data_IF_597546291555
#
_entry.id   IF_597546291555
#
_cell.length_a   1.000
_cell.length_b   1.000
_cell.length_c   1.000
_cell.angle_alpha   90.00
_cell.angle_beta   90.00
_cell.angle_gamma   90.00
#
_symmetry.space_group_name_H-M   'P 1'
#
loop_
_entity.id
_entity.type
_entity.pdbx_description
1 polymer ?
#
# COMPACT_ATOMS: atom_id res chain seq x y z
N UNK A 1 -11.96 -5.26 -29.03
CA UNK A 1 -13.11 -4.38 -29.13
C UNK A 1 -14.10 -5.08 -27.78
N UNK A 2 -13.70 -6.21 -27.19
CA UNK A 2 -14.77 -6.38 -26.13
C UNK A 2 -14.13 -5.54 -24.73
N UNK A 3 -12.81 -5.16 -24.53
CA UNK A 3 -12.91 -3.75 -23.47
C UNK A 3 -13.94 -2.37 -23.33
N UNK A 4 -14.04 -2.70 -24.79
CA UNK A 4 -14.82 -1.17 -25.36
C UNK A 4 -16.69 -0.89 -24.60
N UNK A 5 -17.11 -2.37 -24.63
CA UNK A 5 -18.32 -2.51 -24.04
C UNK A 5 -18.95 -2.17 -22.47
N UNK A 6 -19.51 -0.99 -22.47
CA UNK A 6 -19.66 -0.17 -21.07
C UNK A 6 -20.34 -1.28 -19.99
N UNK A 7 -21.89 -2.30 -20.82
CA UNK A 7 -22.82 -2.78 -19.95
C UNK A 7 -22.18 -4.51 -20.44
N UNK A 8 -21.19 -4.73 -19.70
CA UNK A 8 -21.07 -6.28 -19.83
C UNK A 8 -21.99 -7.08 -19.19
N UNK A 9 -22.72 -6.55 -18.26
CA UNK A 9 -24.14 -7.68 -17.72
C UNK A 9 -25.02 -7.77 -18.23
N UNK A 10 -25.59 -7.26 -19.44
CA UNK A 10 -26.67 -7.01 -19.97
C UNK A 10 -26.18 -8.07 -21.13
N UNK A 11 -24.68 -8.25 -21.47
CA UNK A 11 -24.27 -8.74 -22.22
C UNK A 11 -24.35 -10.62 -21.64
N UNK A 12 -23.59 -10.72 -20.42
CA UNK A 12 -24.09 -12.08 -20.09
C UNK A 12 -25.54 -12.58 -19.88
N UNK A 13 -26.84 -11.29 -19.81
CA UNK A 13 -27.73 -12.24 -19.92
C UNK A 13 -28.03 -12.67 -21.09
N UNK A 14 -27.29 -12.03 -22.13
CA UNK A 14 -27.29 -13.04 -23.50
C UNK A 14 -26.38 -13.73 -23.77
N UNK A 15 -25.38 -14.24 -22.66
CA UNK A 15 -24.88 -15.72 -22.66
C UNK A 15 -25.45 -16.60 -23.24
N UNK A 16 -26.66 -17.38 -22.85
CA UNK A 16 -27.27 -18.26 -23.48
C UNK A 16 -27.39 -18.46 -25.06
N UNK A 17 -27.67 -17.22 -25.54
CA UNK A 17 -27.99 -16.95 -27.06
C UNK A 17 -26.58 -17.06 -27.75
N UNK A 18 -25.34 -16.22 -27.24
CA UNK A 18 -24.23 -16.73 -27.46
C UNK A 18 -23.74 -17.96 -27.93
N UNK A 19 -24.35 -19.12 -26.74
CA UNK A 19 -23.59 -20.29 -26.63
C UNK A 19 -24.89 -20.99 -27.74
N UNK A 20 -25.97 -20.71 -27.95
CA UNK A 20 -26.67 -21.23 -29.32
C UNK A 20 -25.64 -21.16 -30.88
N UNK A 21 -25.27 -19.88 -30.85
CA UNK A 21 -24.84 -19.69 -32.30
C UNK A 21 -23.43 -20.58 -32.15
N UNK A 22 -22.69 -21.24 -31.48
CA UNK A 22 -21.86 -22.35 -31.45
C UNK A 22 -21.70 -23.07 -32.55
N UNK A 23 -23.23 -23.27 -33.06
CA UNK A 23 -23.64 -24.83 -34.01
C UNK A 23 -23.04 -24.48 -35.68
N UNK A 24 -23.14 -22.48 -35.51
CA UNK A 24 -22.67 -22.40 -36.63
C UNK A 24 -20.80 -22.55 -36.99
N UNK A 25 -20.46 -22.61 -37.41
CA UNK A 25 -19.15 -23.33 -38.13
C UNK A 25 -18.12 -22.02 -38.32
N UNK A 26 -19.02 -21.36 -38.76
CA UNK A 26 -17.94 -19.49 -39.32
C UNK A 26 -18.06 -18.80 -38.60
N UNK A 27 -18.99 -18.76 -37.33
CA UNK A 27 -18.80 -18.08 -36.54
C UNK A 27 -18.56 -18.30 -34.62
N UNK A 28 -18.34 -19.83 -35.01
CA UNK A 28 -17.66 -20.80 -33.63
C UNK A 28 -16.27 -20.21 -33.23
N UNK A 29 -15.26 -19.91 -34.04
CA UNK A 29 -14.31 -19.10 -33.42
C UNK A 29 -14.42 -17.80 -32.70
N UNK A 30 -15.28 -16.93 -32.77
CA UNK A 30 -15.27 -15.53 -32.20
C UNK A 30 -16.48 -15.97 -31.02
N UNK A 31 -17.31 -16.41 -31.82
CA UNK A 31 -18.32 -16.94 -30.30
C UNK A 31 -17.46 -17.49 -28.82
N UNK A 32 -16.49 -18.49 -29.56
CA UNK A 32 -15.58 -18.75 -28.41
C UNK A 32 -14.36 -17.99 -27.42
N UNK A 33 -14.44 -16.75 -28.74
CA UNK A 33 -13.66 -15.82 -27.84
C UNK A 33 -14.25 -15.12 -27.15
N UNK A 34 -15.38 -14.73 -27.60
CA UNK A 34 -16.67 -13.95 -26.56
C UNK A 34 -16.88 -14.39 -25.39
N UNK A 35 -17.75 -16.10 -25.49
CA UNK A 35 -17.63 -16.44 -24.71
C UNK A 35 -16.81 -16.66 -24.02
N UNK A 36 -15.48 -17.14 -23.86
CA UNK A 36 -14.43 -17.46 -23.07
C UNK A 36 -14.12 -15.78 -22.48
N UNK A 37 -14.29 -14.66 -22.91
CA UNK A 37 -14.23 -13.34 -22.33
C UNK A 37 -15.59 -12.95 -21.21
N UNK A 38 -16.88 -13.39 -21.51
CA UNK A 38 -17.68 -13.26 -20.11
C UNK A 38 -18.44 -14.90 -19.53
N UNK A 39 -17.21 -15.56 -19.66
CA UNK A 39 -17.90 -17.10 -18.57
C UNK A 39 -17.65 -16.85 -16.98
N UNK A 40 -18.60 -16.77 -16.56
CA UNK A 40 -18.76 -16.63 -15.01
C UNK A 40 -19.08 -18.22 -14.72
N UNK A 41 -18.45 -18.50 -13.35
CA UNK A 41 -18.62 -19.35 -12.93
C UNK A 41 -20.00 -20.05 -13.13
N UNK A 42 -20.99 -19.40 -12.23
CA UNK A 42 -22.63 -19.38 -12.46
C UNK A 42 -22.59 -19.92 -14.32
N UNK A 43 -22.29 -19.33 -15.02
CA UNK A 43 -22.83 -20.12 -16.58
C UNK A 43 -22.09 -21.37 -16.73
N UNK A 44 -20.99 -21.95 -16.21
CA UNK A 44 -20.70 -23.11 -16.10
C UNK A 44 -21.74 -24.19 -15.31
N UNK A 45 -22.66 -24.98 -16.75
CA UNK A 45 -23.99 -25.69 -16.32
C UNK A 45 -24.00 -26.99 -16.60
N UNK A 46 -23.97 -28.07 -16.30
CA UNK A 46 -23.75 -29.29 -16.75
C UNK A 46 -24.17 -29.62 -18.32
N UNK A 47 -25.11 -29.17 -18.31
CA UNK A 47 -25.66 -29.84 -20.00
C UNK A 47 -24.99 -28.66 -21.52
N UNK A 48 -24.68 -27.38 -20.64
CA UNK A 48 -23.61 -26.65 -21.63
C UNK A 48 -22.48 -27.58 -21.71
N UNK A 49 -21.49 -28.31 -20.58
CA UNK A 49 -20.23 -28.99 -20.69
C UNK A 49 -20.73 -29.84 -21.86
N UNK A 50 -21.92 -30.87 -21.60
CA UNK A 50 -22.12 -31.88 -22.80
C UNK A 50 -22.51 -31.40 -23.88
N UNK A 51 -23.08 -30.17 -24.16
CA UNK A 51 -23.15 -29.61 -26.26
C UNK A 51 -21.62 -29.48 -26.13
N UNK A 52 -21.00 -28.89 -25.10
CA UNK A 52 -19.55 -28.44 -25.79
C UNK A 52 -18.54 -29.63 -26.06
N UNK A 53 -18.91 -30.85 -25.14
CA UNK A 53 -18.24 -32.10 -25.52
C UNK A 53 -18.61 -32.61 -26.92
N UNK A 54 -20.05 -32.35 -27.04
CA UNK A 54 -20.79 -33.11 -28.46
C UNK A 54 -20.19 -32.17 -29.30
N UNK A 55 -20.47 -31.01 -29.68
CA UNK A 55 -19.82 -30.68 -30.66
C UNK A 55 -18.19 -30.23 -31.11
N UNK A 56 -17.49 -30.74 -30.03
CA UNK A 56 -15.94 -31.52 -29.82
C UNK A 56 -15.82 -32.66 -30.61
N UNK A 57 -16.68 -33.33 -30.53
CA UNK A 57 -16.75 -34.91 -30.90
C UNK A 57 -17.01 -34.99 -32.48
N UNK A 58 -17.68 -33.70 -33.07
CA UNK A 58 -18.33 -33.02 -34.34
C UNK A 58 -17.36 -32.30 -35.19
N UNK A 59 -16.93 -31.47 -34.19
CA UNK A 59 -15.81 -30.30 -35.15
C UNK A 59 -14.28 -30.79 -35.09
N UNK A 60 -13.99 -32.27 -34.08
CA UNK A 60 -12.37 -31.99 -33.85
C UNK A 60 -12.36 -31.12 -32.79
N UNK A 61 -10.42 -31.64 -32.75
CA UNK A 61 -10.15 -30.71 -31.05
C UNK A 61 -9.59 -29.53 -32.01
N UNK A 62 -10.51 -28.31 -32.03
CA UNK A 62 -10.33 -27.21 -32.52
C UNK A 62 -9.87 -26.21 -31.39
N UNK A 63 -8.81 -25.03 -31.41
CA UNK A 63 -8.09 -24.78 -30.60
C UNK A 63 -9.25 -23.76 -29.73
N UNK A 64 -9.90 -22.74 -30.47
CA UNK A 64 -11.25 -22.49 -29.61
C UNK A 64 -12.23 -23.23 -28.81
N UNK A 65 -12.60 -23.80 -28.97
CA UNK A 65 -13.61 -24.67 -28.19
C UNK A 65 -12.69 -25.61 -27.48
N UNK A 66 -11.32 -25.66 -27.38
CA UNK A 66 -10.74 -26.25 -26.61
C UNK A 66 -10.08 -25.03 -25.33
N UNK A 67 -10.07 -24.03 -25.89
CA UNK A 67 -9.92 -22.92 -24.96
C UNK A 67 -11.37 -22.54 -23.29
N UNK A 68 -12.42 -22.72 -24.59
CA UNK A 68 -13.36 -22.88 -23.40
C UNK A 68 -13.70 -23.75 -22.63
N UNK A 69 -13.49 -25.14 -23.11
CA UNK A 69 -13.50 -26.49 -22.41
C UNK A 69 -12.37 -26.26 -21.28
N UNK A 70 -10.85 -25.37 -21.72
CA UNK A 70 -10.14 -25.57 -20.41
C UNK A 70 -10.60 -24.49 -19.19
N UNK A 71 -11.27 -23.09 -19.78
CA UNK A 71 -11.63 -22.44 -18.82
C UNK A 71 -13.13 -23.24 -17.75
N UNK A 72 -14.11 -23.48 -18.79
CA UNK A 72 -14.66 -24.42 -17.71
C UNK A 72 -14.49 -25.70 -16.68
N UNK A 73 -12.96 -26.18 -17.59
CA UNK A 73 -12.17 -27.64 -16.49
C UNK A 73 -11.89 -26.10 -15.40
N UNK A 74 -11.29 -25.01 -15.63
CA UNK A 74 -10.63 -24.27 -14.23
C UNK A 74 -11.80 -23.80 -13.48
N UNK A 75 -13.12 -23.57 -14.08
CA UNK A 75 -13.95 -23.13 -13.27
C UNK A 75 -14.91 -24.03 -12.63
N UNK A 76 -15.13 -25.81 -13.16
CA UNK A 76 -15.39 -26.50 -12.49
C UNK A 76 -14.81 -28.28 -12.76
N UNK A 77 -13.83 -28.58 -12.18
CA UNK A 77 -13.13 -29.36 -12.30
C UNK A 77 -13.85 -30.85 -12.35
N UNK A 78 -14.94 -31.01 -11.09
CA UNK A 78 -15.91 -32.23 -11.50
C UNK A 78 -16.34 -32.72 -12.35
N UNK A 79 -17.20 -31.28 -13.34
CA UNK A 79 -17.62 -31.98 -14.43
C UNK A 79 -17.72 -31.96 -15.48
N UNK A 80 -16.10 -31.96 -16.22
CA UNK A 80 -15.12 -31.76 -16.86
C UNK A 80 -14.54 -33.36 -17.48
N UNK A 81 -14.53 -34.26 -17.29
CA UNK A 81 -13.53 -35.59 -17.05
C UNK A 81 -12.92 -35.88 -17.99
N UNK A 82 -12.86 -35.03 -19.41
CA UNK A 82 -11.90 -34.71 -20.30
C UNK A 82 -10.37 -34.47 -20.35
N UNK A 83 -9.50 -35.41 -20.60
CA UNK A 83 -8.18 -35.57 -20.98
C UNK A 83 -8.11 -33.79 -22.03
N UNK A 84 -8.00 -32.87 -21.98
CA UNK A 84 -7.22 -31.86 -22.50
C UNK A 84 -5.94 -31.89 -22.49
N UNK A 85 -5.55 -31.59 -23.49
CA UNK A 85 -3.86 -31.29 -23.68
C UNK A 85 -3.44 -30.23 -22.79
N UNK A 86 -2.35 -30.26 -22.50
CA UNK A 86 -1.71 -29.27 -20.95
C UNK A 86 -1.06 -28.25 -21.84
N UNK A 87 -0.87 -28.15 -22.84
CA UNK A 87 -0.09 -26.75 -23.38
C UNK A 87 -0.57 -26.37 -24.66
N UNK A 88 -1.08 -25.42 -25.20
CA UNK A 88 -1.18 -24.79 -26.39
C UNK A 88 -1.15 -23.16 -25.94
N UNK A 89 0.49 -22.41 -26.15
CA UNK A 89 0.55 -21.19 -26.35
C UNK A 89 -0.46 -20.42 -26.62
N UNK A 90 -1.09 -20.38 -27.26
CA UNK A 90 -2.10 -19.07 -28.33
C UNK A 90 -3.50 -20.19 -28.85
N UNK A 91 -4.47 -19.74 -28.36
CA UNK A 91 -5.98 -20.27 -27.99
C UNK A 91 -6.52 -19.17 -29.63
N UNK A 92 -6.43 -18.25 -29.43
CA UNK A 92 -7.00 -17.38 -30.04
C UNK A 92 -5.97 -16.92 -31.25
N UNK A 93 -5.88 -16.06 -32.23
CA UNK A 93 -5.40 -15.67 -33.44
C UNK A 93 -5.39 -14.35 -32.90
N UNK A 94 -4.74 -13.26 -32.27
CA UNK A 94 -4.91 -11.75 -31.88
C UNK A 94 -4.12 -11.24 -33.26
N UNK A 95 -5.29 -10.70 -34.05
CA UNK A 95 -5.18 -9.98 -35.23
C UNK A 95 -4.86 -8.62 -34.95
N UNK A 96 -4.87 -8.09 -33.84
CA UNK A 96 -5.86 -6.86 -33.96
C UNK A 96 -4.75 -5.64 -33.93
N UNK A 97 -3.43 -5.87 -33.94
CA UNK A 97 -2.44 -4.50 -33.91
C UNK A 97 -3.09 -3.52 -34.20
N UNK A 98 -3.27 -3.36 -35.78
CA UNK A 98 -3.39 -2.15 -36.46
C UNK A 98 -4.73 -1.61 -35.93
N UNK A 99 -5.59 -2.21 -36.03
CA UNK A 99 -7.01 -1.50 -35.49
C UNK A 99 -7.00 -1.07 -33.96
N UNK A 100 -6.28 -1.83 -33.51
CA UNK A 100 -6.24 -1.04 -31.90
C UNK A 100 -5.24 0.22 -31.97
N UNK A 101 -4.12 0.08 -32.60
CA UNK A 101 -3.33 1.79 -32.77
C UNK A 101 -4.33 2.42 -33.40
N UNK A 102 -5.26 2.16 -34.48
CA UNK A 102 -6.48 3.20 -35.12
C UNK A 102 -7.32 3.27 -33.79
N UNK A 103 -7.80 2.75 -33.67
CA UNK A 103 -8.97 3.52 -32.13
C UNK A 103 -8.77 4.09 -31.06
N UNK A 104 -7.13 3.93 -30.88
CA UNK A 104 -6.51 4.49 -29.38
C UNK A 104 -6.29 6.16 -30.17
N UNK A 105 -5.83 5.94 -31.15
CA UNK A 105 -5.72 7.56 -31.86
C UNK A 105 -7.07 8.51 -32.11
N UNK A 106 -8.18 7.56 -32.89
CA UNK A 106 -9.27 8.05 -32.57
C UNK A 106 -9.98 8.95 -30.94
N UNK A 107 -9.24 8.08 -30.55
CA UNK A 107 -10.10 8.07 -28.71
C UNK A 107 -9.75 9.50 -28.04
N UNK A 108 -7.78 9.59 -28.79
CA UNK A 108 -6.86 10.29 -28.03
C UNK A 108 -7.58 11.92 -29.28
N UNK A 109 -7.75 11.86 -30.48
CA UNK A 109 -8.18 13.15 -30.86
C UNK A 109 -9.90 13.06 -30.05
N UNK A 110 -10.67 12.70 -30.31
CA UNK A 110 -12.56 12.79 -29.72
C UNK A 110 -12.21 13.44 -28.42
N UNK A 111 -11.39 13.00 -27.13
CA UNK A 111 -11.03 13.31 -26.03
C UNK A 111 -10.14 14.61 -25.74
N UNK A 112 -10.63 15.68 -26.57
CA UNK A 112 -10.00 16.70 -26.92
C UNK A 112 -10.11 17.45 -25.21
N UNK A 113 -8.46 17.53 -24.77
CA UNK A 113 -8.58 18.74 -23.32
C UNK A 113 -9.47 18.76 -22.84
N UNK A 114 -9.77 18.25 -21.93
CA UNK A 114 -10.31 18.32 -20.70
C UNK A 114 -9.70 17.65 -19.51
N UNK A 115 -8.69 18.85 -18.86
CA UNK A 115 -8.17 18.86 -17.39
C UNK A 115 -8.79 17.90 -17.01
N UNK A 116 -8.27 16.61 -16.06
CA UNK A 116 -9.04 15.80 -15.05
C UNK A 116 -10.16 14.43 -15.08
N UNK A 117 -9.17 13.98 -16.09
CA UNK A 117 -9.39 12.52 -15.78
C UNK A 117 -8.23 11.62 -16.17
N UNK A 118 -7.40 11.67 -15.14
CA UNK A 118 -5.84 10.94 -15.24
C UNK A 118 -6.82 9.37 -14.80
N UNK A 119 -7.11 8.70 -16.35
CA UNK A 119 -7.49 7.61 -16.12
C UNK A 119 -6.13 6.95 -15.62
N UNK A 120 -5.98 6.49 -14.42
CA UNK A 120 -4.91 5.77 -14.12
C UNK A 120 -5.23 4.29 -14.47
N UNK A 121 -3.96 4.49 -15.63
CA UNK A 121 -3.86 2.92 -16.16
C UNK A 121 -3.41 1.98 -15.05
N UNK A 122 -4.17 1.37 -13.95
CA UNK A 122 -3.66 0.53 -13.29
C UNK A 122 -3.54 -0.56 -14.42
N UNK A 123 -2.03 -0.82 -14.79
CA UNK A 123 -1.53 -1.77 -15.72
C UNK A 123 -2.05 -2.88 -15.06
N UNK A 124 -3.72 -3.52 -15.77
CA UNK A 124 -3.82 -4.66 -15.73
C UNK A 124 -2.89 -5.56 -16.66
N UNK A 125 -1.82 -5.66 -16.64
CA UNK A 125 -0.71 -6.34 -17.18
C UNK A 125 -0.86 -7.76 -16.23
N UNK A 126 -1.86 -8.59 -16.78
CA UNK A 126 -1.59 -10.28 -16.63
C UNK A 126 -0.56 -10.99 -16.14
N UNK A 127 0.31 -10.70 -14.99
CA UNK A 127 1.55 -12.07 -15.00
C UNK A 127 1.02 -12.81 -15.57
N UNK A 128 2.01 -13.31 -16.63
CA UNK A 128 2.34 -14.46 -17.34
C UNK A 128 2.33 -15.44 -16.46
N UNK A 129 1.33 -16.52 -15.49
CA UNK A 129 1.96 -16.89 -14.56
C UNK A 129 2.78 -17.81 -14.76
N UNK A 130 4.04 -17.73 -14.17
CA UNK A 130 5.50 -18.06 -13.62
C UNK A 130 5.56 -18.95 -12.91
N UNK A 131 5.09 -20.41 -13.13
CA UNK A 131 5.02 -20.88 -12.13
C UNK A 131 6.16 -21.22 -10.93
N UNK A 132 5.09 -21.39 -9.83
CA UNK A 132 5.35 -21.93 -8.53
C UNK A 132 6.72 -21.98 -7.67
N UNK A 133 7.63 -21.27 -7.37
CA UNK A 133 8.43 -21.12 -6.53
C UNK A 133 8.42 -20.75 -5.13
N UNK A 134 8.71 -21.52 -3.98
CA UNK A 134 8.18 -21.03 -2.67
C UNK A 134 8.35 -19.86 -2.52
N UNK A 135 9.00 -18.57 -3.06
CA UNK A 135 8.64 -17.80 -1.98
C UNK A 135 8.08 -16.67 -3.61
N UNK A 136 6.81 -16.86 -3.26
CA UNK A 136 5.92 -15.23 -4.15
C UNK A 136 5.01 -14.72 -3.15
N UNK A 137 5.84 -14.14 -1.91
CA UNK A 137 4.91 -13.39 -0.68
C UNK A 137 5.03 -11.92 -1.21
N UNK A 138 5.66 -11.51 -2.46
CA UNK A 138 6.17 -9.66 -2.53
C UNK A 138 5.21 -9.03 -3.90
N UNK A 139 4.19 -10.55 -4.57
CA UNK A 139 3.05 -10.09 -4.99
C UNK A 139 2.02 -9.67 -4.39
N UNK A 140 2.12 -8.27 -3.64
CA UNK A 140 0.52 -8.09 -2.93
C UNK A 140 -0.64 -8.17 -3.83
N UNK A 141 -1.11 -9.11 -3.74
CA UNK A 141 -2.43 -9.60 -4.68
C UNK A 141 -3.06 -8.30 -4.74
N UNK A 142 -3.66 -8.44 -5.90
CA UNK A 142 -4.90 -7.68 -6.07
C UNK A 142 -6.43 -8.28 -5.56
N UNK A 143 -6.49 -7.02 -4.35
CA UNK A 143 -7.96 -7.27 -3.98
C UNK A 143 -9.22 -8.45 -4.36
N UNK A 144 -8.67 -9.63 -3.79
CA UNK A 144 -9.91 -10.62 -4.54
C UNK A 144 -10.82 -11.21 -2.87
N UNK A 145 -11.95 -10.94 -2.56
CA UNK A 145 -12.95 -11.62 -1.28
C UNK A 145 -12.89 -13.08 -1.67
N UNK A 146 -11.94 -13.47 -0.79
CA UNK A 146 -12.50 -15.17 -0.78
C UNK A 146 -13.45 -15.54 0.01
N UNK A 147 -14.31 -15.84 -1.03
CA UNK A 147 -15.82 -16.59 -0.41
C UNK A 147 -15.70 -17.45 -0.65
N UNK A 148 -14.11 -18.50 -0.67
CA UNK A 148 -13.89 -19.69 -0.21
C UNK A 148 -14.19 -20.23 1.13
N UNK A 149 -15.26 -20.95 1.86
CA UNK A 149 -15.12 -21.85 3.07
C UNK A 149 -16.19 -23.16 1.66
N UNK A 150 -15.18 -24.61 2.56
CA UNK A 150 -16.09 -25.52 1.89
C UNK A 150 -16.93 -25.70 2.82
N UNK A 151 -18.34 -25.93 2.62
CA UNK A 151 -19.19 -26.20 3.46
C UNK A 151 -19.19 -28.33 3.81
N UNK A 152 -18.83 -28.09 4.97
CA UNK A 152 -19.27 -29.21 5.34
C UNK A 152 -20.63 -29.59 5.61
N UNK A 153 -20.72 -30.60 5.11
CA UNK A 153 -22.36 -31.56 4.83
C UNK A 153 -22.81 -31.26 5.92
N UNK A 154 -23.86 -30.39 5.83
CA UNK A 154 -25.54 -31.17 7.01
C UNK A 154 -26.33 -30.50 6.37
N UNK A 155 -27.53 -31.06 6.69
CA UNK A 155 -29.13 -31.55 5.82
C UNK A 155 -29.98 -30.65 6.00
N UNK A 156 -30.72 -30.66 5.07
CA UNK A 156 -31.36 -29.34 4.60
C UNK A 156 -32.90 -29.08 6.29
N UNK A 157 -32.50 -28.34 6.62
CA UNK A 157 -34.26 -27.79 6.91
C UNK A 157 -34.56 -26.34 6.70
N UNK A 158 -35.76 -26.39 6.20
CA UNK A 158 -36.36 -25.29 5.67
C UNK A 158 -37.39 -24.37 7.21
N UNK A 159 -36.32 -23.22 7.16
CA UNK A 159 -36.92 -22.00 7.96
C UNK A 159 -35.26 -20.97 7.85
N UNK A 160 -35.35 -19.88 6.91
CA UNK A 160 -34.15 -18.91 7.18
C UNK A 160 -34.06 -18.55 5.76
N UNK A 161 -34.72 -17.69 5.33
CA UNK A 161 -35.43 -16.66 4.25
C UNK A 161 -34.27 -15.36 3.67
N UNK A 162 -33.86 -14.97 4.96
CA UNK A 162 -33.69 -13.22 5.26
C UNK A 162 -32.20 -12.78 5.92
N UNK A 163 -31.72 -13.57 5.40
CA UNK A 163 -29.95 -13.34 6.06
C UNK A 163 -29.05 -13.70 4.97
N UNK A 164 -29.20 -13.77 3.53
CA UNK A 164 -27.81 -13.09 2.70
C UNK A 164 -27.34 -11.72 2.63
N UNK A 165 -26.52 -11.14 3.35
CA UNK A 165 -25.58 -9.64 3.34
C UNK A 165 -25.31 -10.15 2.30
N UNK A 166 -25.11 -9.74 1.18
CA UNK A 166 -25.00 -9.59 -0.27
C UNK A 166 -23.29 -8.94 -0.12
N UNK A 167 -22.01 -9.25 0.42
CA UNK A 167 -21.20 -8.68 0.42
C UNK A 167 -20.99 -7.99 -0.88
N UNK A 168 -20.27 -6.62 -0.85
CA UNK A 168 -19.88 -6.17 -2.50
C UNK A 168 -18.19 -6.29 -2.46
N UNK A 169 -18.08 -7.02 -3.52
CA UNK A 169 -16.60 -7.44 -3.89
C UNK A 169 -15.74 -6.33 -4.37
N UNK A 170 -14.74 -5.94 -3.34
CA UNK A 170 -13.51 -4.90 -3.52
C UNK A 170 -13.08 -4.70 -5.13
N UNK A 171 -13.14 -6.10 -5.60
CA UNK A 171 -12.83 -5.64 -6.88
C UNK A 171 -13.66 -4.48 -8.15
N UNK A 172 -14.90 -4.53 -7.51
CA UNK A 172 -15.72 -3.56 -8.21
C UNK A 172 -15.72 -2.52 -7.79
N UNK A 173 -15.15 -1.63 -7.08
CA UNK A 173 -14.95 -0.53 -6.29
C UNK A 173 -14.00 0.38 -7.48
N UNK A 174 -14.24 1.18 -8.08
CA UNK A 174 -13.39 2.10 -8.93
C UNK A 174 -13.75 3.05 -8.81
N UNK A 175 -14.93 3.82 -8.23
CA UNK A 175 -15.36 5.24 -7.69
C UNK A 175 -15.87 5.53 -6.61
N UNK A 176 -15.42 6.76 -5.93
CA UNK A 176 -15.83 7.24 -4.45
C UNK A 176 -17.18 7.03 -3.98
N UNK A 177 -17.89 7.06 -5.53
CA UNK A 177 -19.99 6.96 -5.77
C UNK A 177 -20.33 5.76 -4.62
N UNK A 178 -19.32 4.83 -5.89
CA UNK A 178 -19.94 3.45 -5.57
C UNK A 178 -19.42 2.75 -4.15
N UNK A 179 -18.03 3.45 -3.74
CA UNK A 179 -17.82 3.65 -2.09
C UNK A 179 -18.64 4.13 -0.96
N UNK A 180 -19.40 5.05 -1.26
CA UNK A 180 -20.12 5.60 -0.28
C UNK A 180 -21.78 4.85 -0.73
N UNK A 181 -21.98 4.35 -1.31
CA UNK A 181 -23.32 3.82 -1.80
C UNK A 181 -23.00 2.29 -1.09
N UNK A 182 -21.64 1.66 -1.13
CA UNK A 182 -21.46 -0.03 -0.81
C UNK A 182 -21.19 -0.05 0.57
N UNK A 183 -20.76 1.23 1.62
CA UNK A 183 -20.01 0.74 2.65
C UNK A 183 -20.74 -0.05 3.62
N UNK A 184 -21.57 -0.21 3.58
CA UNK A 184 -22.47 -0.78 4.94
C UNK A 184 -22.55 -2.47 3.96
N UNK A 185 -22.24 -2.76 3.10
CA UNK A 185 -21.89 -3.83 2.40
C UNK A 185 -20.68 -4.10 2.05
N UNK A 186 -19.49 -3.48 2.38
CA UNK A 186 -18.14 -4.10 2.00
C UNK A 186 -17.40 -4.45 3.14
N UNK A 187 -17.34 -5.78 2.69
CA UNK A 187 -15.79 -6.74 3.72
C UNK A 187 -14.75 -6.46 3.06
N UNK A 188 -13.71 -6.26 4.02
CA UNK A 188 -12.20 -6.24 3.96
C UNK A 188 -11.92 -7.74 3.54
N UNK A 189 -10.88 -7.61 2.07
CA UNK A 189 -10.31 -8.88 1.37
C UNK A 189 -9.76 -9.41 2.80
N UNK A 190 -9.56 -11.12 2.59
CA UNK A 190 -8.97 -11.98 3.43
C UNK A 190 -7.01 -11.37 3.61
N UNK A 191 -6.39 -10.95 2.49
CA UNK A 191 -5.20 -10.39 1.94
C UNK A 191 -5.48 -9.01 2.21
N UNK A 192 -4.98 -8.63 3.32
CA UNK A 192 -5.06 -7.35 3.52
C UNK A 192 -4.20 -6.39 3.10
N UNK A 193 -2.91 -7.02 3.14
CA UNK A 193 -1.79 -6.32 2.01
C UNK A 193 -2.21 -5.44 0.49
N UNK A 194 -3.47 -6.21 0.22
CA UNK A 194 -4.28 -5.65 -0.88
C UNK A 194 -4.85 -4.12 -0.67
N UNK A 195 -5.45 -4.03 0.47
CA UNK A 195 -5.53 -2.59 1.03
C UNK A 195 -4.68 -1.52 1.25
N UNK A 196 -3.51 -1.52 0.92
CA UNK A 196 -1.96 -0.65 1.23
C UNK A 196 -2.72 -0.04 -0.46
N UNK A 197 -2.76 -0.70 -1.26
CA UNK A 197 -2.41 -0.30 -2.52
C UNK A 197 -3.88 0.47 -3.03
N UNK A 198 -5.06 0.30 -2.36
CA UNK A 198 -6.14 0.97 -2.77
C UNK A 198 -6.55 2.28 -2.06
N UNK A 199 -6.67 3.45 -2.43
CA UNK A 199 -6.74 4.62 -1.81
C UNK A 199 -8.47 4.52 -1.89
N UNK A 200 -9.08 4.06 -2.43
CA UNK A 200 -10.32 3.94 -1.85
C UNK A 200 -10.84 2.90 -0.74
N UNK A 201 -9.95 1.95 -0.12
CA UNK A 201 -10.52 1.05 0.87
C UNK A 201 -9.49 1.70 1.90
N UNK A 202 -8.42 2.58 1.79
CA UNK A 202 -7.44 3.39 2.98
C UNK A 202 -8.57 4.32 3.18
N UNK A 203 -9.64 5.10 2.48
CA UNK A 203 -10.54 5.97 2.89
C UNK A 203 -11.46 5.02 3.64
N UNK A 204 -12.16 3.85 3.02
CA UNK A 204 -12.96 3.12 3.95
C UNK A 204 -12.27 2.36 5.52
N UNK A 205 -10.72 2.41 5.55
CA UNK A 205 -10.08 1.65 6.86
C UNK A 205 -10.61 2.74 7.87
N UNK A 206 -10.18 4.21 7.37
CA UNK A 206 -10.31 5.49 8.41
C UNK A 206 -11.58 5.73 8.70
N UNK A 207 -12.53 5.05 8.14
CA UNK A 207 -14.01 5.46 8.62
C UNK A 207 -14.40 4.68 9.82
N UNK A 208 -13.84 2.90 9.75
CA UNK A 208 -14.43 1.91 10.35
C UNK A 208 -13.86 1.90 11.64
N UNK A 209 -14.51 1.89 12.83
CA UNK A 209 -14.26 1.68 14.17
C UNK A 209 -13.58 0.61 14.74
N UNK A 210 -13.25 -0.28 13.95
CA UNK A 210 -13.46 -2.15 14.41
C UNK A 210 -12.21 -2.18 13.88
N UNK A 211 -11.77 -2.54 15.66
CA UNK A 211 -10.23 -2.85 15.71
C UNK A 211 -9.44 -4.13 15.22
N UNK A 212 -11.26 -4.88 15.01
CA UNK A 212 -10.84 -6.43 14.88
C UNK A 212 -9.89 -6.09 13.12
N UNK A 213 -10.03 -5.52 12.69
CA UNK A 213 -9.51 -5.11 11.19
C UNK A 213 -8.08 -4.61 11.14
N UNK A 214 -8.31 -3.70 11.80
CA UNK A 214 -6.48 -2.81 12.26
C UNK A 214 -5.57 -3.84 12.77
N UNK A 215 -5.76 -5.08 13.90
CA UNK A 215 -5.32 -6.54 14.13
C UNK A 215 -4.87 -7.08 12.97
N UNK A 216 -6.07 -7.29 12.21
CA UNK A 216 -5.37 -8.05 11.18
C UNK A 216 -4.80 -7.63 10.02
N UNK A 217 -4.84 -6.04 9.49
CA UNK A 217 -3.38 -5.38 9.12
C UNK A 217 -2.08 -5.37 9.60
N UNK A 218 -2.21 -5.54 11.24
CA UNK A 218 -0.99 -5.55 11.69
C UNK A 218 -0.59 -6.63 12.21
N UNK A 219 -0.98 -7.60 12.05
CA UNK A 219 -0.56 -8.87 11.98
C UNK A 219 0.09 -9.30 10.93
N UNK A 220 -0.63 -8.97 9.78
CA UNK A 220 -0.47 -9.34 8.16
C UNK A 220 0.65 -8.61 7.87
N UNK A 221 1.14 -7.38 8.29
CA UNK A 221 2.14 -6.53 7.98
C UNK A 221 3.40 -6.81 8.95
N UNK A 222 3.27 -6.92 10.09
CA UNK A 222 4.34 -7.25 11.13
C UNK A 222 4.66 -8.96 10.84
N UNK A 223 3.74 -9.62 9.97
CA UNK A 223 4.52 -11.28 9.65
C UNK A 223 5.05 -10.67 8.06
N UNK A 224 4.76 -10.02 7.09
CA UNK A 224 5.60 -9.52 6.32
C UNK A 224 6.94 -9.00 6.76
N UNK A 225 6.82 -7.51 7.32
CA UNK A 225 7.90 -7.85 7.42
C UNK A 225 9.24 -8.21 7.83
N UNK A 226 8.60 -9.37 9.13
CA UNK A 226 9.45 -9.86 9.60
C UNK A 226 10.41 -11.35 8.56
N UNK A 227 9.43 -11.49 7.33
CA UNK A 227 9.60 -12.44 6.57
C UNK A 227 10.52 -11.74 5.33
N UNK A 228 10.14 -10.76 4.78
CA UNK A 228 10.93 -10.07 4.12
C UNK A 228 12.18 -9.57 4.79
N UNK A 229 12.52 -9.14 6.11
CA UNK A 229 13.33 -8.54 6.41
C UNK A 229 14.72 -9.39 6.01
N UNK A 230 15.43 -8.28 5.20
CA UNK A 230 16.58 -8.97 4.08
C UNK A 230 18.18 -9.41 4.55
N UNK A 231 18.33 -9.06 5.83
CA UNK A 231 19.71 -9.01 6.61
C UNK A 231 19.91 -10.33 6.99
N UNK A 232 19.03 -11.52 6.55
CA UNK A 232 19.29 -13.04 6.87
C UNK A 232 19.64 -13.37 5.33
N UNK A 233 19.01 -12.91 4.55
CA UNK A 233 19.07 -13.32 2.91
C UNK A 233 20.32 -12.58 2.08
N UNK A 234 21.14 -12.67 2.33
CA UNK A 234 22.16 -11.93 1.73
C UNK A 234 23.14 -11.99 0.31
N UNK A 235 22.18 -12.05 -0.55
CA UNK A 235 22.53 -12.50 -2.24
C UNK A 235 21.71 -12.16 -3.40
N UNK A 236 20.47 -11.56 -3.38
CA UNK A 236 19.66 -11.02 -4.52
C UNK A 236 19.04 -9.79 -4.50
N UNK A 237 19.77 -8.76 -5.59
CA UNK A 237 19.39 -7.39 -5.64
C UNK A 237 17.71 -7.70 -5.79
N UNK A 238 17.11 -8.38 -6.48
CA UNK A 238 15.89 -8.29 -7.11
C UNK A 238 14.63 -8.27 -5.88
N UNK A 239 15.13 -9.05 -4.61
CA UNK A 239 14.64 -8.84 -3.45
C UNK A 239 14.35 -7.49 -2.36
N UNK A 240 15.76 -6.66 -2.97
CA UNK A 240 15.70 -5.53 -1.90
C UNK A 240 15.51 -4.57 -2.98
N UNK A 241 15.02 -4.36 -4.07
CA UNK A 241 13.84 -3.35 -5.02
C UNK A 241 12.66 -3.86 -4.38
N UNK A 242 12.09 -5.18 -4.73
CA UNK A 242 10.67 -5.70 -4.31
C UNK A 242 10.54 -5.27 -3.13
N UNK A 243 11.56 -5.52 -1.87
CA UNK A 243 11.40 -4.71 -0.34
C UNK A 243 11.22 -3.25 -0.58
N UNK A 244 11.88 -2.37 -1.04
CA UNK A 244 12.07 -1.29 -0.94
C UNK A 244 10.53 -0.66 -1.80
N UNK A 245 10.44 -1.41 -2.73
CA UNK A 245 8.66 -0.95 -3.50
C UNK A 245 7.93 -1.32 -2.27
N UNK A 246 7.50 -2.04 -1.69
CA UNK A 246 6.60 -2.56 -0.49
C UNK A 246 6.74 -1.77 0.54
N UNK A 247 7.88 -1.18 1.30
CA UNK A 247 7.99 0.19 1.90
C UNK A 247 7.64 1.26 1.83
N UNK A 248 7.83 1.51 0.63
CA UNK A 248 7.61 2.44 0.08
C UNK A 248 5.87 2.65 -0.35
N UNK A 249 5.51 1.48 -0.34
CA UNK A 249 3.72 1.33 -0.48
C UNK A 249 3.50 1.84 0.88
N UNK A 250 3.99 1.46 1.65
CA UNK A 250 3.58 1.15 3.42
C UNK A 250 3.89 2.90 3.61
N UNK A 251 4.56 3.74 3.52
CA UNK A 251 4.94 4.60 3.60
C UNK A 251 4.00 6.03 2.97
N UNK A 252 3.64 5.55 1.49
CA UNK A 252 2.90 5.94 1.07
C UNK A 252 1.20 6.03 1.84
N UNK A 253 1.17 4.67 2.30
CA UNK A 253 -0.15 4.23 3.13
C UNK A 253 -0.31 5.23 4.63
N UNK A 254 1.21 5.34 5.29
CA UNK A 254 1.30 6.19 6.77
C UNK A 254 1.01 7.26 6.31
N UNK A 255 1.80 7.96 5.40
CA UNK A 255 1.20 9.29 4.89
C UNK A 255 -0.27 9.36 4.48
N UNK A 256 -0.81 8.61 3.60
CA UNK A 256 -2.43 8.80 3.33
C UNK A 256 -3.30 8.84 4.51
N UNK A 257 -2.96 8.07 5.45
CA UNK A 257 -3.33 7.60 7.12
C UNK A 257 -3.27 8.90 8.16
N UNK A 258 -2.04 9.88 7.72
CA UNK A 258 -1.44 10.10 9.07
C UNK A 258 -1.25 9.97 10.04
N UNK A 259 -0.80 8.71 9.93
CA UNK A 259 -0.91 7.30 11.27
C UNK A 259 0.60 6.50 10.84
N UNK A 260 0.88 6.31 11.66
CA UNK A 260 2.27 5.42 11.85
C UNK A 260 1.37 3.94 12.30
N UNK A 261 1.90 3.17 11.62
CA UNK A 261 2.05 1.68 12.30
C UNK A 261 2.38 0.77 13.07
N UNK A 262 1.52 0.06 14.45
CA UNK A 262 2.46 -0.29 15.29
C UNK A 262 3.20 -1.18 14.92
N UNK A 263 3.21 -2.21 13.65
CA UNK A 263 3.75 -3.23 13.57
C UNK A 263 5.13 -2.82 12.53
N UNK A 264 5.06 -1.28 11.90
CA UNK A 264 6.32 -0.92 11.55
C UNK A 264 7.26 -0.54 13.06
N UNK A 265 7.05 0.15 14.17
CA UNK A 265 7.57 0.39 15.20
C UNK A 265 8.20 -0.73 15.55
N UNK A 266 7.37 -2.08 15.82
CA UNK A 266 8.03 -3.49 16.23
C UNK A 266 8.93 -4.20 15.07
N UNK A 267 9.03 -3.40 14.42
CA UNK A 267 10.01 -3.80 13.08
C UNK A 267 10.98 -3.30 13.26
N UNK A 268 11.17 -1.96 13.13
CA UNK A 268 12.02 -0.97 13.43
C UNK A 268 13.18 -1.39 14.90
N UNK A 269 12.34 -1.44 15.76
CA UNK A 269 13.34 -1.60 17.08
C UNK A 269 13.88 -3.25 16.60
N UNK A 270 13.58 -4.15 16.37
CA UNK A 270 13.97 -5.60 16.05
C UNK A 270 15.39 -5.29 15.00
N UNK A 271 14.89 -4.60 14.42
CA UNK A 271 15.64 -4.30 12.83
C UNK A 271 17.11 -3.02 13.13
N UNK A 272 16.92 -2.31 13.86
CA UNK A 272 17.63 -1.32 13.77
C UNK A 272 19.09 -1.42 14.41
N UNK A 273 19.05 -2.16 15.12
CA UNK A 273 20.82 -2.78 16.19
C UNK A 273 21.23 -3.73 14.99
N UNK A 274 20.61 -4.36 13.94
CA UNK A 274 20.83 -5.26 13.33
C UNK A 274 21.81 -5.09 11.79
N UNK A 275 20.82 -3.43 11.35
CA UNK A 275 21.05 -2.36 10.30
C UNK A 275 22.37 -2.37 10.11
N UNK A 276 23.10 -2.25 9.16
CA UNK A 276 24.28 -1.82 8.17
C UNK A 276 24.36 -0.11 7.60
N UNK A 277 23.41 0.12 7.92
CA UNK A 277 23.11 1.82 7.12
C UNK A 277 22.78 2.08 6.04
N UNK A 278 23.11 0.73 5.22
CA UNK A 278 23.05 1.17 3.44
C UNK A 278 21.89 0.24 3.39
N UNK A 279 21.15 -0.82 3.58
CA UNK A 279 19.99 -1.31 2.92
C UNK A 279 18.81 -0.74 2.88
N UNK A 280 18.18 -0.28 1.94
CA UNK A 280 16.76 0.91 2.25
C UNK A 280 16.85 1.87 2.79
N UNK A 281 18.40 2.52 2.85
CA UNK A 281 18.60 3.82 3.80
C UNK A 281 16.98 4.96 3.57
N UNK A 282 16.58 5.37 2.78
CA UNK A 282 15.74 6.09 2.84
C UNK A 282 14.27 6.00 3.06
N UNK A 283 13.89 4.46 2.78
CA UNK A 283 12.78 3.71 3.32
C UNK A 283 12.81 3.49 4.68
N UNK A 284 13.85 3.09 5.33
CA UNK A 284 14.06 3.36 6.69
C UNK A 284 13.61 4.33 7.80
N UNK A 285 14.54 5.21 6.89
CA UNK A 285 14.48 6.54 7.52
C UNK A 285 12.94 7.50 7.39
N UNK A 286 12.05 7.33 6.32
CA UNK A 286 10.89 7.49 6.19
C UNK A 286 10.20 6.80 7.42
N UNK A 287 10.56 5.17 7.18
CA UNK A 287 9.55 4.79 8.47
C UNK A 287 10.00 5.34 9.64
N UNK A 288 10.93 5.43 10.27
CA UNK A 288 11.25 6.59 11.50
C UNK A 288 10.34 7.82 11.53
N UNK A 289 10.47 8.26 10.37
CA UNK A 289 9.33 9.77 10.78
C UNK A 289 8.11 9.69 11.44
N UNK A 290 6.98 8.26 10.58
CA UNK A 290 5.80 7.73 11.57
C UNK A 290 6.18 6.89 12.45
N UNK A 291 7.10 6.53 12.98
CA UNK A 291 6.71 5.89 14.62
C UNK A 291 5.73 6.59 15.80
N UNK A 292 5.42 6.31 15.99
CA UNK A 292 3.86 6.70 16.65
C UNK A 292 4.39 6.95 18.03
N UNK A 293 3.67 7.86 18.56
CA UNK A 293 4.34 8.33 20.44
C UNK A 293 4.16 7.34 21.11
N UNK A 294 5.54 6.96 21.71
CA UNK A 294 5.48 6.08 23.14
C UNK A 294 6.28 6.99 24.13
N UNK A 295 6.49 6.37 25.10
CA UNK A 295 7.29 6.79 25.68
C UNK A 295 8.82 6.97 25.67
N UNK A 296 8.82 7.93 25.36
CA UNK A 296 10.34 8.35 24.72
C UNK A 296 11.50 7.00 25.46
N UNK A 297 11.38 6.96 27.08
CA UNK A 297 11.99 5.70 27.51
C UNK A 297 12.21 4.48 27.19
N UNK A 298 10.44 4.03 26.36
CA UNK A 298 10.90 2.68 25.73
C UNK A 298 11.55 2.96 24.32
N UNK A 299 11.56 3.77 23.71
CA UNK A 299 11.70 4.40 22.37
C UNK A 299 13.18 4.31 22.26
N UNK A 300 14.21 4.99 23.09
CA UNK A 300 15.50 5.40 23.23
C UNK A 300 16.34 4.11 23.45
N UNK A 301 16.42 3.33 24.03
CA UNK A 301 17.35 2.05 23.87
C UNK A 301 17.10 1.07 22.12
N UNK A 302 15.80 1.25 22.11
CA UNK A 302 15.96 0.29 20.60
C UNK A 302 15.62 1.54 18.99
N UNK A 303 15.86 2.41 19.40
CA UNK A 303 15.60 3.54 18.69
C UNK A 303 16.55 4.65 18.60
N UNK A 304 16.80 5.18 19.38
CA UNK A 304 17.99 6.09 19.71
C UNK A 304 19.19 6.02 19.79
N UNK A 305 19.96 4.69 20.71
CA UNK A 305 21.17 4.11 20.58
C UNK A 305 21.88 3.55 19.43
N UNK A 306 20.89 3.04 18.63
CA UNK A 306 21.21 1.88 17.28
C UNK A 306 21.38 3.46 16.49
N UNK A 307 20.37 4.09 16.36
CA UNK A 307 20.14 5.12 15.27
C UNK A 307 21.65 6.28 15.50
N UNK A 308 22.16 6.34 16.83
CA UNK A 308 23.07 7.12 17.52
C UNK A 308 24.76 6.37 16.84
N UNK A 309 24.61 5.41 17.01
CA UNK A 309 25.86 4.61 16.77
C UNK A 309 26.11 4.16 15.19
N UNK A 310 24.95 4.16 14.42
CA UNK A 310 25.16 4.56 12.98
C UNK A 310 25.13 5.46 12.48
N UNK A 311 25.16 6.99 13.37
CA UNK A 311 25.00 8.20 12.85
C UNK A 311 26.69 8.48 13.29
N UNK A 312 27.25 8.07 14.50
CA UNK A 312 28.84 8.42 14.31
C UNK A 312 29.44 7.98 13.43
N UNK A 313 29.59 6.40 12.95
CA UNK A 313 30.10 6.03 12.31
C UNK A 313 29.81 6.30 11.04
N UNK A 314 28.66 6.65 10.45
CA UNK A 314 28.35 7.18 8.90
C UNK A 314 28.84 8.13 8.65
N UNK A 315 28.67 8.81 6.90
CA UNK A 315 29.08 9.62 6.18
C UNK A 315 28.37 11.11 6.78
N UNK A 316 28.90 12.13 6.11
CA UNK A 316 27.93 13.26 6.69
C UNK A 316 26.92 13.64 6.06
N UNK A 317 26.71 12.96 4.70
CA UNK A 317 25.09 12.78 4.00
C UNK A 317 24.29 11.76 4.74
N UNK A 318 24.39 10.88 5.57
CA UNK A 318 23.86 10.16 6.29
C UNK A 318 23.40 10.70 7.54
N UNK A 319 24.45 11.68 8.20
CA UNK A 319 23.83 12.61 9.00
C UNK A 319 22.86 12.95 8.78
N UNK A 320 22.75 14.03 7.57
CA UNK A 320 22.12 14.86 7.22
C UNK A 320 20.92 14.14 7.19
N UNK A 321 20.42 13.13 6.72
CA UNK A 321 19.31 12.24 6.14
C UNK A 321 19.06 11.96 7.37
N UNK A 322 19.27 11.60 8.49
CA UNK A 322 18.74 10.85 9.91
C UNK A 322 17.91 12.37 10.61
N UNK A 323 18.83 13.66 10.36
CA UNK A 323 18.24 14.58 10.89
C UNK A 323 17.29 15.19 10.22
N UNK A 324 17.31 14.86 9.11
CA UNK A 324 15.65 15.41 8.24
C UNK A 324 14.86 14.57 8.92
N UNK A 325 14.72 12.87 9.01
CA UNK A 325 14.10 11.71 9.46
C UNK A 325 13.43 12.36 10.88
N UNK A 326 14.24 12.96 12.02
CA UNK A 326 13.88 13.05 12.74
C UNK A 326 13.56 14.46 13.05
N UNK A 327 13.50 15.24 11.71
CA UNK A 327 12.54 16.44 11.80
C UNK A 327 11.28 16.06 11.48
N UNK A 328 10.85 15.49 10.24
CA UNK A 328 9.62 14.91 10.35
C UNK A 328 9.18 13.97 11.07
N UNK A 329 9.87 13.44 11.95
CA UNK A 329 9.09 12.63 12.96
C UNK A 329 8.73 13.63 14.08
N UNK A 330 9.61 14.23 14.40
CA UNK A 330 8.96 15.77 15.50
C UNK A 330 8.10 16.27 14.76
N UNK A 331 7.54 16.82 13.47
CA UNK A 331 6.34 17.56 12.96
C UNK A 331 5.32 16.36 12.91
N UNK A 332 5.42 14.98 12.89
CA UNK A 332 4.63 14.41 12.63
C UNK A 332 3.48 14.00 14.27
N UNK A 333 4.87 13.90 15.07
CA UNK A 333 4.27 14.07 16.85
C UNK A 333 3.36 14.68 16.86
N UNK A 334 3.64 16.38 16.53
CA UNK A 334 2.92 17.67 16.99
C UNK A 334 1.84 17.46 16.31
N UNK A 335 1.96 17.41 14.71
CA UNK A 335 0.37 17.12 14.02
C UNK A 335 -0.76 16.40 14.80
N UNK A 336 0.04 14.76 14.23
CA UNK A 336 -0.90 14.25 14.96
C UNK A 336 -1.84 14.54 16.81
N UNK A 337 -0.90 15.33 17.72
CA UNK A 337 -1.48 15.88 18.65
C UNK A 337 -2.66 16.93 19.08
N UNK A 338 -2.33 17.60 17.25
CA UNK A 338 -3.43 18.96 16.89
C UNK A 338 -4.64 17.79 16.33
N UNK A 339 -4.26 16.92 15.77
CA UNK A 339 -5.58 16.49 15.47
C UNK A 339 -6.42 15.58 16.19
N UNK A 340 -6.13 15.12 17.37
CA UNK A 340 -6.43 15.09 18.76
C UNK A 340 -6.93 16.33 19.31
N UNK A 341 -6.73 17.25 19.18
CA UNK A 341 -7.22 18.27 20.21
C UNK A 341 -8.41 18.95 19.34
N UNK A 342 -8.63 18.61 18.13
CA UNK A 342 -9.82 19.08 17.36
C UNK A 342 -10.84 18.16 17.57
N UNK A 343 -10.45 16.80 17.19
CA UNK A 343 -11.56 15.80 17.69
C UNK A 343 -12.03 15.60 19.06
N UNK A 344 -11.36 16.01 20.31
CA UNK A 344 -11.91 15.93 21.62
C UNK A 344 -12.07 16.56 22.19
N UNK A 345 -13.19 18.14 21.45
CA UNK A 345 -13.94 18.95 21.55
C UNK A 345 -15.65 18.19 22.18
N UNK A 346 -15.45 17.48 22.59
CA UNK A 346 -16.75 16.70 23.56
C UNK A 346 -16.37 16.36 24.87
N UNK A 347 -17.35 17.42 25.81
CA UNK A 347 -16.29 17.61 27.50
C UNK A 347 -16.51 16.22 27.96
N UNK A 348 -16.67 15.17 27.94
CA UNK A 348 -17.16 14.17 29.03
C UNK A 348 -15.83 12.99 28.85
N UNK A 349 -14.58 13.56 28.63
CA UNK A 349 -13.42 12.00 28.65
C UNK A 349 -12.16 13.33 29.17
N UNK A 350 -11.68 13.59 30.18
CA UNK A 350 -10.73 13.91 30.71
C UNK A 350 -9.63 13.24 31.26
N UNK A 351 -8.72 12.83 30.39
CA UNK A 351 -6.81 12.69 30.69
C UNK A 351 -6.41 13.60 30.32
N UNK A 352 -6.82 15.09 29.74
CA UNK A 352 -5.63 15.39 28.85
C UNK A 352 -4.40 16.32 29.54
N UNK A 353 -4.52 16.21 30.94
CA UNK A 353 -3.23 16.74 31.62
C UNK A 353 -1.88 15.76 31.62
N UNK A 354 -2.47 14.75 31.29
CA UNK A 354 -1.33 13.70 31.69
C UNK A 354 -0.65 13.55 30.43
N UNK A 355 -1.50 13.28 29.18
CA UNK A 355 -1.12 12.95 27.81
C UNK A 355 -0.16 14.37 27.45
N UNK A 356 -0.47 15.58 27.96
CA UNK A 356 -0.23 16.77 26.83
C UNK A 356 1.08 16.38 27.45
N UNK A 357 1.36 16.69 29.12
CA UNK A 357 2.83 16.73 29.58
C UNK A 357 3.83 15.24 29.59
N UNK A 358 2.72 14.54 28.80
CA UNK A 358 4.10 12.74 28.55
C UNK A 358 4.44 13.27 27.13
N UNK A 359 3.36 14.56 26.63
CA UNK A 359 3.83 14.54 24.97
C UNK A 359 5.27 15.51 25.09
N UNK A 360 5.29 16.53 25.99
CA UNK A 360 5.75 17.73 25.61
C UNK A 360 7.06 16.98 26.42
N UNK A 361 7.11 16.10 27.36
CA UNK A 361 8.24 15.69 28.10
C UNK A 361 8.84 14.78 26.94
N UNK A 362 8.18 13.66 26.15
CA UNK A 362 8.83 12.91 24.74
C UNK A 362 9.59 14.01 23.63
N UNK A 363 9.17 14.70 23.53
CA UNK A 363 9.00 15.81 22.41
C UNK A 363 10.34 16.50 22.91
N UNK A 364 10.61 17.49 24.18
CA UNK A 364 11.90 17.67 24.91
C UNK A 364 13.20 16.59 24.73
N UNK A 365 12.66 15.47 25.40
CA UNK A 365 13.78 14.42 25.20
C UNK A 365 14.32 14.10 23.85
N UNK A 366 13.58 13.96 22.77
CA UNK A 366 13.77 13.79 21.39
C UNK A 366 14.60 15.04 20.72
N UNK A 367 14.15 16.33 21.38
CA UNK A 367 15.07 17.84 20.77
C UNK A 367 16.44 17.72 21.37
N UNK A 368 16.38 16.90 23.17
CA UNK A 368 17.41 16.92 23.75
C UNK A 368 18.42 15.64 23.04
N UNK A 369 17.78 14.87 22.90
CA UNK A 369 18.71 13.53 22.23
C UNK A 369 19.23 14.46 20.70
N UNK A 370 18.79 15.03 19.86
CA UNK A 370 19.24 15.91 18.35
C UNK A 370 20.29 16.88 19.10
N UNK A 371 19.90 17.68 19.74
CA UNK A 371 20.91 18.41 20.64
C UNK A 371 22.01 17.97 20.86
N UNK A 372 22.06 16.52 21.28
CA UNK A 372 23.63 15.76 21.70
C UNK A 372 24.35 15.42 20.32
N UNK A 373 23.13 14.65 19.34
CA UNK A 373 24.27 14.27 18.28
C UNK A 373 24.81 15.39 17.22
N UNK A 374 23.58 16.53 17.53
CA UNK A 374 24.40 17.47 16.55
C UNK A 374 25.81 17.77 16.92
N UNK A 375 25.79 18.26 18.51
CA UNK A 375 26.90 18.68 19.53
C UNK A 375 27.93 18.02 18.97
N UNK A 376 27.71 16.69 19.16
CA UNK A 376 29.07 15.51 18.30
C UNK A 376 29.05 15.68 17.31
N UNK A 377 28.00 15.29 16.33
CA UNK A 377 28.58 15.48 14.84
C UNK A 377 29.34 16.51 14.23
N UNK A 378 29.32 18.03 15.08
CA UNK A 378 29.26 19.00 14.11
C UNK A 378 31.16 18.81 14.32
N UNK A 379 31.42 18.28 15.77
CA UNK A 379 32.70 18.36 16.47
C UNK A 379 33.61 17.32 15.34
N UNK A 380 32.81 16.20 14.76
CA UNK A 380 33.44 14.71 14.54
C UNK A 380 33.53 15.41 12.69
N UNK A 381 32.45 16.38 12.32
CA UNK A 381 32.82 17.31 10.78
C UNK A 381 33.72 18.00 10.83
N UNK A 382 34.25 18.61 11.30
CA UNK A 382 35.21 19.95 11.64
C UNK A 382 33.97 20.94 11.34
N UNK A 383 32.66 20.78 12.10
CA UNK A 383 31.95 22.26 11.76
C UNK A 383 31.31 22.53 10.33
N UNK A 384 31.40 21.33 9.56
CA UNK A 384 30.48 21.80 8.09
C UNK A 384 29.66 22.52 8.39
N UNK A 385 29.45 23.34 7.33
CA UNK A 385 28.30 24.31 6.69
C UNK A 385 27.19 23.47 6.58
N UNK A 386 27.02 22.55 5.58
CA UNK A 386 26.22 21.90 4.98
C UNK A 386 25.58 21.23 6.14
N UNK A 387 25.93 20.40 7.36
CA UNK A 387 25.76 19.56 8.48
C UNK A 387 24.83 20.86 9.98
N UNK A 388 25.55 22.39 9.21
CA UNK A 388 24.71 22.99 10.54
C UNK A 388 23.61 23.61 9.90
N UNK A 389 23.34 23.51 8.14
CA UNK A 389 22.40 23.91 7.84
C UNK A 389 21.23 22.80 8.35
N UNK A 390 21.08 21.57 8.24
CA UNK A 390 20.20 20.83 8.42
C UNK A 390 20.00 20.69 9.93
N UNK A 391 20.78 20.71 10.63
CA UNK A 391 21.01 21.22 12.37
C UNK A 391 20.13 22.50 13.17
N UNK A 392 20.20 23.87 11.90
CA UNK A 392 19.65 24.75 12.14
C UNK A 392 18.10 24.85 11.51
N UNK A 393 18.22 23.99 10.40
CA UNK A 393 16.79 23.29 9.96
C UNK A 393 15.64 23.28 10.53
N UNK A 394 16.36 22.10 11.77
CA UNK A 394 15.50 21.03 12.49
C UNK A 394 15.11 22.08 13.52
N UNK A 395 15.73 23.44 14.12
CA UNK A 395 15.33 24.09 15.40
C UNK A 395 14.81 24.90 14.79
N UNK A 396 14.87 25.38 13.77
CA UNK A 396 13.81 26.83 12.82
C UNK A 396 12.42 25.62 12.96
N UNK A 397 12.31 24.64 12.65
CA UNK A 397 11.03 23.96 12.52
C UNK A 397 10.78 23.73 13.64
N UNK A 398 11.51 23.61 14.99
CA UNK A 398 10.79 23.40 15.99
C UNK A 398 10.46 24.35 16.38
N UNK A 399 11.32 26.04 16.29
CA UNK A 399 10.41 27.22 16.66
C UNK A 399 9.22 27.40 16.30
N UNK A 400 8.66 27.46 14.74
CA UNK A 400 7.76 27.73 13.84
C UNK A 400 6.55 26.89 14.33
N UNK A 401 6.97 25.74 14.65
CA UNK A 401 5.41 24.70 15.26
C UNK A 401 5.15 25.35 16.48
N UNK A 402 6.11 25.53 17.41
CA UNK A 402 6.12 25.68 19.01
C UNK A 402 5.55 26.78 18.90
N UNK A 403 5.68 28.07 18.31
CA UNK A 403 4.68 29.29 18.14
C UNK A 403 3.57 28.91 16.91
N UNK A 404 3.42 28.25 16.28
CA UNK A 404 2.37 28.23 15.70
C UNK A 404 1.46 27.70 16.99
N UNK A 405 1.54 26.53 17.67
CA UNK A 405 0.93 25.87 18.63
C UNK A 405 0.56 25.85 19.89
N UNK A 406 1.23 28.25 19.91
CA UNK A 406 1.68 28.72 21.74
C UNK A 406 2.53 27.34 22.58
N UNK A 407 2.83 26.76 22.65
CA UNK A 407 3.18 26.00 23.83
C UNK A 407 4.99 26.58 24.05
N UNK A 408 4.53 27.07 25.68
CA UNK A 408 5.36 27.44 26.48
C UNK A 408 6.84 27.32 26.97
N UNK A 409 7.13 26.54 25.61
CA UNK A 409 8.84 26.26 25.96
C UNK A 409 9.66 27.40 25.00
N UNK A 410 10.82 27.67 25.75
CA UNK A 410 11.93 28.24 24.61
C UNK A 410 12.80 27.17 24.74
N UNK A 411 13.39 26.48 22.87
CA UNK A 411 13.75 25.75 22.50
C UNK A 411 14.99 26.36 22.00
N UNK A 412 16.13 26.68 22.78
CA UNK A 412 17.56 27.48 22.50
C UNK A 412 18.73 26.08 21.60
N UNK A 413 19.44 26.05 20.50
CA UNK A 413 20.11 25.12 20.11
C UNK A 413 21.51 25.17 21.04
N UNK A 414 22.03 23.55 21.49
CA UNK A 414 22.38 23.65 22.51
C UNK A 414 24.61 24.22 22.53
N UNK A 415 24.74 24.68 23.49
CA UNK A 415 25.92 25.51 23.22
C UNK A 415 27.10 25.11 22.07
N UNK A 416 27.22 23.99 22.29
CA UNK A 416 27.98 22.85 21.18
C UNK A 416 27.49 23.39 19.43
N UNK A 417 26.56 24.38 19.47
CA UNK A 417 25.63 24.28 18.22
C UNK A 417 25.62 25.84 17.82
N UNK A 418 25.14 26.39 18.75
CA UNK A 418 24.69 28.02 18.86
C UNK A 418 26.45 28.83 18.90
N UNK A 419 27.24 28.16 19.48
CA UNK A 419 28.53 29.41 19.34
C UNK A 419 29.01 29.05 17.52
N UNK A 420 29.41 27.50 17.66
CA UNK A 420 29.63 27.49 16.15
C UNK A 420 29.34 28.15 15.25
N UNK A 421 27.70 28.11 14.97
CA UNK A 421 26.68 28.64 14.42
C UNK A 421 26.94 30.06 14.08
N UNK A 422 27.34 30.84 15.06
CA UNK A 422 27.25 32.39 16.03
C UNK A 422 28.83 32.98 15.48
N UNK A 423 29.71 31.89 15.15
CA UNK A 423 31.26 32.08 15.14
C UNK A 423 31.47 32.00 13.28
N UNK A 424 30.18 31.34 12.68
CA UNK A 424 30.31 30.78 11.71
C UNK A 424 30.35 32.40 10.33
N UNK A 425 31.59 32.20 9.46
CA UNK A 425 31.90 32.83 8.52
C UNK A 425 30.70 32.44 7.22
N UNK A 426 29.63 32.05 7.56
CA UNK A 426 28.56 31.49 6.62
C UNK A 426 27.51 32.28 6.72
N UNK A 427 26.88 33.10 5.77
CA UNK A 427 25.60 33.71 6.29
C UNK A 427 24.51 33.42 6.14
N UNK A 428 24.06 31.86 5.76
CA UNK A 428 23.22 30.89 5.91
C UNK A 428 22.60 30.78 7.08
N UNK A 429 23.98 30.21 7.52
CA UNK A 429 24.35 29.70 9.02
C UNK A 429 23.43 31.17 10.33
N UNK A 430 24.13 32.15 9.95
CA UNK A 430 24.20 33.22 10.74
C UNK A 430 22.32 33.58 10.66
N UNK A 431 21.94 33.53 9.44
CA UNK A 431 20.76 34.28 9.37
C UNK A 431 20.01 33.64 9.57
N UNK A 432 19.99 32.00 9.53
CA UNK A 432 19.09 31.35 10.19
C UNK A 432 19.24 31.31 11.93
N UNK A 433 20.44 31.25 12.27
CA UNK A 433 20.71 31.51 13.55
C UNK A 433 20.16 32.72 14.33
N UNK A 434 19.57 33.45 13.77
CA UNK A 434 19.18 35.51 14.16
C UNK A 434 17.82 34.99 13.74
N UNK A 435 17.21 34.31 12.74
CA UNK A 435 15.82 34.47 12.20
C UNK A 435 14.89 33.12 13.93
N UNK A 436 15.83 32.24 14.50
CA UNK A 436 15.21 31.61 15.66
C UNK A 436 15.57 32.32 16.54
N UNK A 437 16.94 32.76 16.89
CA UNK A 437 16.95 34.04 17.81
C UNK A 437 15.66 35.21 18.06
N UNK A 438 14.69 35.46 16.72
CA UNK A 438 13.87 36.76 16.92
C UNK A 438 12.77 36.01 17.24
N UNK A 439 12.34 34.77 16.42
CA UNK A 439 11.39 34.32 16.94
C UNK A 439 10.69 34.05 18.33
N UNK A 440 11.58 33.73 19.44
CA UNK A 440 11.59 33.75 20.70
C UNK A 440 11.83 34.81 21.46
#
# INVERSE_FOLDING_TARGET
MFDFIDHKEKLHALYGFFFCSLQDEKLCPYVCHLLYLLTRRESVKPFRVRRLVDLQAKMGMQPHLQALLSLYKLFCPELVSITLPAKMKTYFKNSESLWKAAINTIRRRNQGTSPTSQQLILGTGHPQSRKRKWNTQLILPACSTDTNNPARSKEINHVDILSHSESFPVEQLHTFSQLLQNIHRLEFPSQMGSVLRNSLLLHYINCVKDESIYLRLYYWMGQTLQEECTWYKLDNQQYEEEFKDFLDIVYKTECFLQAGFSSCEEFLYKSLPLWDGFCCRSQILRLVSWIPLSSFSEMKPHLCEPLAQLFFTSSLYFKCSVLESLKELLQNWLNWHVMQLDIESDPKISPLNTTLSGLLNSVAELIHFVGWISTVALRLENNATFLMYFILDFYETVCDVYLKYNLPLLVMPPPGVFYPALLSMDSVSLNQLCYIMYRY
#
